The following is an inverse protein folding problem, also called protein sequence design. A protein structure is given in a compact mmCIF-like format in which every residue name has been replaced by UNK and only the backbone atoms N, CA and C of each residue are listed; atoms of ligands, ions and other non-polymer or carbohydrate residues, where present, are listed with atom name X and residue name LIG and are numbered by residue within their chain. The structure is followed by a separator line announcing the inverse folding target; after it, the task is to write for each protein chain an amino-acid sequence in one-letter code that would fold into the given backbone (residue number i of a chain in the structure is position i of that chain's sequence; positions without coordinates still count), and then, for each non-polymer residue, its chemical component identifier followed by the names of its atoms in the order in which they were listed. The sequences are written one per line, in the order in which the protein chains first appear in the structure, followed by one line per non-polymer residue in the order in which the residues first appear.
data_IF_740237028265
#
_entry.id   IF_740237028265
#
_cell.length_a   1.000
_cell.length_b   1.000
_cell.length_c   1.000
_cell.angle_alpha   90.00
_cell.angle_beta   90.00
_cell.angle_gamma   90.00
#
_symmetry.space_group_name_H-M   'P 1'
#
loop_
_entity.id
_entity.type
_entity.pdbx_description
1 polymer ?
#
# COMPACT_ATOMS: atom_id res chain seq x y z
N UNK A 1 11.75 1.56 -35.09
CA UNK A 1 11.60 2.77 -34.11
C UNK A 1 10.04 3.17 -34.17
N UNK A 2 9.27 2.87 -32.66
CA UNK A 2 8.64 3.48 -32.50
C UNK A 2 8.50 4.73 -32.30
N UNK A 3 7.11 5.40 -33.30
CA UNK A 3 6.82 6.64 -33.29
C UNK A 3 6.82 7.33 -31.94
N UNK A 4 7.49 8.35 -31.40
CA UNK A 4 7.51 8.85 -30.19
C UNK A 4 5.99 9.63 -30.12
N UNK A 5 4.97 9.11 -29.35
CA UNK A 5 4.07 10.29 -29.40
C UNK A 5 4.38 11.80 -28.83
N UNK A 6 4.19 12.84 -29.58
CA UNK A 6 4.58 14.50 -29.24
C UNK A 6 4.10 14.69 -27.82
N UNK A 7 5.04 14.86 -26.91
CA UNK A 7 4.12 15.42 -25.64
C UNK A 7 3.72 16.54 -25.68
N UNK A 8 3.54 17.37 -26.37
CA UNK A 8 2.87 18.73 -26.71
C UNK A 8 1.54 18.06 -27.11
N UNK A 9 1.43 17.06 -27.88
CA UNK A 9 0.03 16.26 -28.17
C UNK A 9 -0.80 16.24 -27.12
N UNK A 10 -0.19 15.60 -26.48
CA UNK A 10 -0.80 15.16 -24.39
C UNK A 10 -1.19 16.34 -24.02
N UNK A 11 -0.30 17.21 -24.20
CA UNK A 11 -0.31 18.71 -23.07
C UNK A 11 -1.44 19.70 -23.51
N UNK A 12 -1.40 19.27 -25.01
CA UNK A 12 -2.82 19.57 -25.63
C UNK A 12 -4.09 19.25 -25.28
N UNK A 13 -4.40 17.78 -25.22
CA UNK A 13 -5.48 17.44 -24.60
C UNK A 13 -5.81 17.19 -23.22
N UNK A 14 -5.05 17.23 -22.55
CA UNK A 14 -5.19 17.93 -21.39
C UNK A 14 -5.93 19.64 -21.47
N UNK A 15 -4.88 20.04 -21.90
CA UNK A 15 -5.46 21.67 -21.97
C UNK A 15 -6.68 21.76 -22.40
N UNK A 16 -7.17 21.20 -23.24
CA UNK A 16 -8.86 20.96 -23.79
C UNK A 16 -9.91 20.09 -22.79
N UNK A 17 -9.40 19.90 -21.96
CA UNK A 17 -10.05 18.87 -21.10
C UNK A 17 -10.70 17.83 -22.06
N UNK A 18 -10.01 16.90 -22.72
CA UNK A 18 -10.57 16.16 -23.76
C UNK A 18 -9.57 14.44 -23.65
N UNK A 19 -9.93 13.81 -22.43
CA UNK A 19 -10.05 12.46 -21.63
C UNK A 19 -9.89 11.81 -22.95
N UNK A 20 -10.97 11.25 -23.63
CA UNK A 20 -10.88 10.42 -24.99
C UNK A 20 -10.05 10.62 -26.07
N UNK A 21 -9.47 11.96 -26.48
CA UNK A 21 -8.32 12.26 -26.81
C UNK A 21 -6.97 11.53 -26.66
N UNK A 22 -6.85 12.16 -25.10
CA UNK A 22 -5.78 11.61 -24.44
C UNK A 22 -5.19 10.22 -24.35
N UNK A 23 -6.46 9.44 -23.73
CA UNK A 23 -6.59 8.15 -24.24
C UNK A 23 -5.87 7.59 -25.28
N UNK A 24 -6.50 8.08 -26.55
CA UNK A 24 -6.14 7.72 -27.99
C UNK A 24 -5.09 7.49 -28.23
N UNK A 25 -4.29 9.03 -28.02
CA UNK A 25 -3.02 9.10 -28.16
C UNK A 25 -1.97 8.95 -26.85
N UNK A 26 -2.10 8.71 -25.91
CA UNK A 26 -1.08 7.87 -25.31
C UNK A 26 -0.73 6.53 -25.16
N UNK A 27 0.13 6.27 -25.34
CA UNK A 27 0.81 4.70 -25.37
C UNK A 27 0.47 4.44 -23.96
N UNK A 28 0.46 2.96 -23.86
CA UNK A 28 0.25 2.12 -22.42
C UNK A 28 1.83 2.25 -22.22
N UNK A 29 3.10 2.38 -22.48
CA UNK A 29 3.94 2.76 -21.89
C UNK A 29 4.64 3.99 -21.79
N UNK A 30 3.59 5.12 -21.92
CA UNK A 30 3.85 6.61 -22.03
C UNK A 30 4.62 6.68 -20.39
N UNK A 31 5.94 7.08 -20.78
CA UNK A 31 6.23 7.49 -19.17
C UNK A 31 5.90 9.16 -18.61
N UNK A 32 5.17 9.21 -18.00
CA UNK A 32 4.34 10.27 -17.09
C UNK A 32 4.88 11.28 -16.21
N UNK A 33 6.30 10.60 -15.69
CA UNK A 33 7.34 11.98 -15.31
C UNK A 33 8.35 12.46 -16.03
N UNK A 34 7.89 12.37 -17.50
CA UNK A 34 8.68 12.99 -18.56
C UNK A 34 7.66 14.40 -18.43
N UNK A 35 8.38 15.67 -18.65
CA UNK A 35 8.09 16.53 -18.99
C UNK A 35 6.83 16.78 -19.87
N UNK A 36 6.07 17.58 -19.87
CA UNK A 36 4.71 17.97 -20.77
C UNK A 36 5.33 19.40 -21.52
N UNK A 37 5.07 19.49 -22.96
CA UNK A 37 5.06 20.70 -23.68
C UNK A 37 6.25 21.30 -23.35
N UNK A 38 6.57 22.63 -23.53
CA UNK A 38 7.63 23.58 -23.27
C UNK A 38 8.36 24.01 -22.17
N UNK A 39 6.86 24.08 -21.10
CA UNK A 39 7.02 24.68 -19.71
C UNK A 39 7.61 23.30 -18.63
N UNK A 40 8.04 22.79 -18.99
CA UNK A 40 8.68 21.26 -18.37
C UNK A 40 7.98 21.00 -17.34
N UNK A 41 7.02 21.05 -17.17
CA UNK A 41 6.24 20.34 -15.99
C UNK A 41 5.36 19.19 -16.08
N UNK A 42 5.46 17.89 -15.26
CA UNK A 42 4.98 16.74 -15.49
C UNK A 42 3.15 17.02 -15.41
N UNK A 43 2.42 15.77 -16.11
CA UNK A 43 1.28 16.00 -16.73
C UNK A 43 0.23 16.31 -15.47
N UNK A 44 0.39 15.95 -14.20
CA UNK A 44 -0.59 15.65 -13.10
C UNK A 44 -0.25 17.67 -12.57
N UNK A 45 0.74 18.11 -12.58
CA UNK A 45 1.05 19.25 -12.19
C UNK A 45 0.50 20.02 -13.45
N UNK A 46 0.72 19.93 -14.82
CA UNK A 46 0.09 20.33 -16.11
C UNK A 46 -1.73 20.95 -15.90
N UNK A 47 -2.32 19.19 -15.31
CA UNK A 47 -3.52 19.41 -14.60
C UNK A 47 -4.24 20.29 -14.12
N UNK A 48 -3.39 20.22 -12.83
CA UNK A 48 -3.25 21.49 -11.64
C UNK A 48 -4.04 22.81 -12.02
N UNK A 49 -2.37 23.37 -13.06
CA UNK A 49 -2.53 24.45 -13.57
C UNK A 49 -3.49 24.60 -14.36
N UNK A 50 -4.31 24.10 -15.57
CA UNK A 50 -5.06 24.16 -16.57
C UNK A 50 -6.44 24.03 -15.76
N UNK A 51 -6.68 23.59 -14.54
CA UNK A 51 -7.76 23.66 -13.54
C UNK A 51 -8.33 24.99 -12.59
N UNK A 52 -6.83 25.42 -12.47
CA UNK A 52 -7.27 27.14 -12.06
C UNK A 52 -7.61 28.13 -13.26
N UNK A 53 -6.99 27.66 -14.40
CA UNK A 53 -7.39 28.82 -15.44
C UNK A 53 -8.62 28.51 -16.12
N UNK A 54 -9.34 27.45 -15.47
CA UNK A 54 -10.58 27.49 -16.48
C UNK A 54 -11.47 26.70 -15.21
N UNK A 55 -12.39 27.53 -15.15
CA UNK A 55 -13.40 27.48 -14.55
C UNK A 55 -14.38 26.35 -14.78
N UNK A 56 -15.37 25.51 -14.11
CA UNK A 56 -16.70 25.08 -14.23
C UNK A 56 -16.64 23.66 -15.31
N UNK A 57 -16.94 24.08 -16.25
CA UNK A 57 -17.21 22.68 -17.07
C UNK A 57 -15.84 21.63 -16.98
N UNK A 58 -14.57 22.51 -17.47
CA UNK A 58 -13.48 22.24 -17.66
C UNK A 58 -12.74 21.35 -16.64
N UNK A 59 -12.75 21.77 -15.24
CA UNK A 59 -12.25 21.52 -14.31
C UNK A 59 -12.80 20.05 -14.05
N UNK A 60 -13.85 19.79 -14.00
CA UNK A 60 -14.62 18.29 -13.91
C UNK A 60 -14.01 17.09 -14.84
N UNK A 61 -13.85 17.85 -16.07
CA UNK A 61 -13.04 16.45 -17.05
C UNK A 61 -11.79 17.26 -16.68
N UNK A 62 -10.91 17.70 -16.41
CA UNK A 62 -9.51 17.76 -15.45
C UNK A 62 -9.39 16.85 -14.33
N UNK A 63 -10.29 16.77 -13.90
CA UNK A 63 -10.79 15.81 -12.57
C UNK A 63 -10.67 14.26 -12.99
N UNK A 64 -11.53 13.74 -14.00
CA UNK A 64 -11.12 12.86 -14.38
C UNK A 64 -10.22 11.98 -15.57
N UNK A 65 -9.57 13.41 -16.16
CA UNK A 65 -7.85 13.03 -16.43
C UNK A 65 -6.99 12.81 -15.44
N UNK A 66 -7.08 13.50 -14.09
CA UNK A 66 -6.72 13.42 -13.05
C UNK A 66 -6.12 11.87 -12.67
N UNK A 67 -7.41 11.42 -12.11
CA UNK A 67 -7.45 10.63 -12.21
C UNK A 67 -7.19 8.93 -13.00
N UNK A 68 -7.56 9.29 -14.43
CA UNK A 68 -7.00 8.38 -15.15
C UNK A 68 -5.28 8.31 -15.32
N UNK A 69 -5.07 9.20 -15.53
CA UNK A 69 -3.66 9.33 -15.05
C UNK A 69 -2.86 8.84 -13.91
N UNK A 70 -3.53 8.95 -12.86
CA UNK A 70 -2.96 8.21 -12.00
C UNK A 70 -3.27 6.65 -12.11
N UNK A 71 -4.47 6.56 -12.50
CA UNK A 71 -4.82 4.78 -12.90
C UNK A 71 -3.42 4.69 -13.92
N UNK A 72 -2.94 5.03 -15.06
CA UNK A 72 -2.05 5.43 -16.16
C UNK A 72 -0.59 5.36 -15.40
N UNK A 73 -0.58 5.32 -14.27
CA UNK A 73 0.79 5.36 -13.38
C UNK A 73 1.79 6.33 -13.54
N UNK A 74 0.61 7.81 -13.87
CA UNK A 74 1.42 9.07 -13.28
C UNK A 74 1.69 9.00 -11.43
N UNK A 75 3.09 9.76 -11.57
CA UNK A 75 3.26 9.74 -9.71
C UNK A 75 3.11 10.57 -9.10
N UNK A 76 1.98 10.97 -8.40
CA UNK A 76 1.69 12.16 -7.54
C UNK A 76 2.94 13.16 -6.91
N UNK A 77 4.03 11.87 -6.78
CA UNK A 77 5.29 12.25 -5.86
C UNK A 77 6.23 12.71 -6.52
N UNK A 78 6.15 12.51 -7.19
CA UNK A 78 7.64 12.99 -8.33
C UNK A 78 7.55 14.50 -8.37
N UNK A 79 8.69 15.10 -7.60
CA UNK A 79 9.42 16.25 -7.51
C UNK A 79 9.74 16.59 -8.61
N UNK A 80 9.42 18.18 -9.21
CA UNK A 80 9.77 18.38 -10.52
C UNK A 80 11.31 18.77 -10.35
N UNK A 81 12.41 18.83 -11.12
CA UNK A 81 13.37 18.98 -11.37
C UNK A 81 13.79 20.22 -11.30
N UNK A 82 15.00 21.18 -10.89
CA UNK A 82 15.27 22.49 -10.82
C UNK A 82 14.63 23.36 -11.86
N UNK A 83 13.68 24.09 -11.35
CA UNK A 83 12.95 24.49 -12.22
C UNK A 83 12.04 26.15 -12.11
N UNK A 84 12.73 26.92 -12.48
CA UNK A 84 12.36 28.90 -11.86
C UNK A 84 12.01 29.06 -12.02
N UNK A 85 10.42 28.96 -12.60
CA UNK A 85 9.07 29.39 -13.29
C UNK A 85 8.03 29.33 -12.20
N UNK A 86 7.36 29.78 -12.10
CA UNK A 86 6.10 30.43 -10.79
C UNK A 86 4.68 29.86 -11.90
N UNK A 87 3.82 29.72 -11.44
CA UNK A 87 2.53 29.76 -12.23
C UNK A 87 1.87 30.72 -11.40
N UNK A 88 1.44 31.88 -12.33
CA UNK A 88 0.44 32.74 -11.42
C UNK A 88 -1.25 33.01 -11.99
N UNK A 89 -2.26 33.05 -10.98
CA UNK A 89 -3.47 33.17 -11.28
C UNK A 89 -4.05 34.55 -10.42
N UNK A 90 -4.72 35.03 -11.28
CA UNK A 90 -5.21 36.34 -10.86
C UNK A 90 -6.75 36.34 -11.36
N UNK A 91 -7.71 37.10 -10.57
CA UNK A 91 -8.94 37.84 -10.97
C UNK A 91 -9.14 38.94 -11.93
N UNK A 92 -9.95 38.36 -13.42
CA UNK A 92 -9.41 39.61 -14.36
C UNK A 92 -9.87 40.93 -14.02
N UNK A 93 -10.72 41.41 -13.26
CA UNK A 93 -11.35 42.41 -12.28
C UNK A 93 -10.09 43.19 -12.06
N UNK A 94 -9.67 42.84 -10.81
CA UNK A 94 -8.21 42.88 -9.84
C UNK A 94 -6.90 42.59 -10.04
N UNK A 95 -6.53 42.40 -11.27
CA UNK A 95 -5.21 41.59 -11.54
C UNK A 95 -4.09 41.48 -10.50
N UNK A 96 -3.46 42.83 -10.00
CA UNK A 96 -2.81 43.28 -9.14
C UNK A 96 -2.90 42.99 -7.82
N UNK A 97 -4.49 43.22 -7.22
CA UNK A 97 -4.75 42.75 -5.94
C UNK A 97 -4.64 41.10 -5.92
N UNK A 98 -4.92 40.51 -6.43
CA UNK A 98 -6.04 39.05 -6.65
C UNK A 98 -4.77 38.12 -7.19
N UNK A 99 -3.44 38.41 -7.36
CA UNK A 99 -2.47 37.88 -8.03
C UNK A 99 -1.93 37.00 -6.89
N UNK A 100 -1.76 35.30 -7.43
CA UNK A 100 -1.40 34.46 -5.91
C UNK A 100 -0.51 33.80 -7.25
N UNK A 101 1.14 33.49 -7.00
CA UNK A 101 2.50 32.77 -7.30
C UNK A 101 2.19 31.64 -6.95
N UNK A 102 2.99 30.53 -7.17
CA UNK A 102 3.26 29.28 -6.77
C UNK A 102 3.98 28.52 -8.09
N UNK A 103 5.75 28.65 -6.97
CA UNK A 103 6.64 28.27 -7.59
C UNK A 103 6.51 26.54 -8.13
N UNK A 104 7.26 26.16 -9.33
CA UNK A 104 7.22 24.83 -9.24
C UNK A 104 8.32 24.17 -8.93
N UNK A 105 9.52 24.95 -8.62
CA UNK A 105 10.38 23.99 -8.15
C UNK A 105 10.54 23.64 -6.82
N UNK A 106 10.78 22.16 -6.69
CA UNK A 106 11.04 21.41 -5.46
C UNK A 106 9.88 20.25 -5.26
N UNK A 107 8.80 21.23 -5.59
CA UNK A 107 7.04 20.23 -5.78
C UNK A 107 6.85 19.48 -6.15
N UNK A 108 6.32 18.14 -5.40
CA UNK A 108 5.71 17.34 -6.49
C UNK A 108 4.04 17.70 -6.65
N UNK A 109 3.64 16.97 -7.39
CA UNK A 109 2.19 17.41 -7.74
C UNK A 109 0.92 17.31 -6.65
N UNK A 110 1.31 16.61 -5.36
CA UNK A 110 0.53 16.77 -4.03
C UNK A 110 0.98 18.12 -3.40
N UNK A 111 2.36 18.18 -3.07
CA UNK A 111 3.12 19.47 -2.59
C UNK A 111 2.43 20.85 -2.93
N UNK A 112 2.46 20.54 -4.69
CA UNK A 112 2.10 21.66 -5.35
C UNK A 112 1.09 22.00 -5.00
N UNK A 113 -0.11 20.70 -4.96
CA UNK A 113 -1.94 21.15 -4.70
C UNK A 113 -1.84 21.58 -3.28
N UNK A 114 -1.26 21.10 -2.20
CA UNK A 114 -1.32 21.91 -0.72
C UNK A 114 -0.82 23.19 -0.43
N UNK A 115 -0.09 23.18 -1.60
CA UNK A 115 0.90 25.15 -1.80
C UNK A 115 -0.11 25.97 -2.34
N UNK A 116 -0.56 26.01 -3.37
CA UNK A 116 -1.75 26.26 -4.04
C UNK A 116 -3.26 26.65 -2.66
N UNK A 117 -3.43 25.59 -2.18
CA UNK A 117 -4.29 25.59 -1.06
C UNK A 117 -4.37 26.16 0.35
N UNK A 118 -2.94 26.48 0.20
CA UNK A 118 -2.46 27.73 1.20
C UNK A 118 -2.36 29.29 0.81
N UNK A 119 -2.31 29.11 -0.53
CA UNK A 119 -1.97 30.56 -0.79
C UNK A 119 -3.40 31.09 -1.18
N UNK A 120 -4.43 30.23 -1.31
CA UNK A 120 -5.88 30.57 -1.79
C UNK A 120 -6.44 30.94 -0.66
N UNK A 121 -6.02 30.49 0.48
CA UNK A 121 -6.40 30.87 1.72
C UNK A 121 -6.18 31.87 2.20
N UNK A 122 -4.68 32.24 2.17
CA UNK A 122 -4.46 33.48 2.47
C UNK A 122 -4.38 34.57 1.57
N UNK A 123 -5.19 34.59 0.45
CA UNK A 123 -5.07 35.22 -0.42
C UNK A 123 -5.62 36.87 -0.06
N UNK A 124 -5.31 37.90 -0.64
CA UNK A 124 -5.17 39.17 -0.41
C UNK A 124 -6.72 39.45 -1.30
N UNK A 125 -7.22 40.47 -1.04
CA UNK A 125 -8.32 41.24 -1.91
C UNK A 125 -9.63 40.76 -1.92
N UNK A 126 -10.06 40.48 -1.28
CA UNK A 126 -11.40 40.63 -1.16
C UNK A 126 -12.49 39.38 -1.98
N UNK A 127 -11.56 39.00 -2.73
CA UNK A 127 -11.76 38.01 -4.42
C UNK A 127 -12.15 36.65 -4.16
N UNK A 128 -13.31 35.62 -4.48
CA UNK A 128 -13.93 34.64 -4.25
C UNK A 128 -13.23 33.73 -4.93
N UNK A 129 -12.24 32.91 -4.06
CA UNK A 129 -11.60 31.73 -4.44
C UNK A 129 -12.16 30.45 -4.37
N UNK A 130 -13.50 30.24 -4.09
CA UNK A 130 -14.14 28.93 -3.40
C UNK A 130 -14.15 27.93 -4.77
N UNK A 131 -14.41 28.14 -5.88
CA UNK A 131 -14.66 27.36 -7.04
C UNK A 131 -12.91 26.98 -7.01
N UNK A 132 -12.18 27.39 -7.17
CA UNK A 132 -10.52 27.33 -7.21
C UNK A 132 -10.18 26.18 -5.67
N UNK A 133 -10.40 26.52 -4.97
CA UNK A 133 -10.03 25.90 -3.93
C UNK A 133 -10.48 24.68 -3.62
N UNK A 134 -11.88 24.63 -3.94
CA UNK A 134 -12.59 23.27 -3.92
C UNK A 134 -11.97 22.20 -5.14
N UNK A 135 -11.65 22.37 -6.15
CA UNK A 135 -10.56 22.09 -7.44
C UNK A 135 -9.53 21.04 -6.38
N UNK A 136 -8.98 22.17 -6.10
CA UNK A 136 -7.90 21.84 -5.64
C UNK A 136 -7.91 20.55 -4.27
N UNK A 137 -9.00 21.08 -3.84
CA UNK A 137 -9.24 19.69 -2.72
C UNK A 137 -9.57 18.92 -2.96
N UNK A 138 -10.73 18.67 -4.10
CA UNK A 138 -11.26 17.27 -5.45
C UNK A 138 -9.49 16.44 -5.76
N UNK A 139 -8.71 16.98 -5.89
CA UNK A 139 -7.46 17.08 -6.63
C UNK A 139 -6.53 16.38 -5.71
N UNK A 140 -6.84 16.97 -4.40
CA UNK A 140 -5.82 16.25 -3.13
C UNK A 140 -6.58 14.78 -2.82
N UNK A 141 -7.89 14.82 -2.62
CA UNK A 141 -8.79 13.76 -2.54
C UNK A 141 -8.51 12.67 -3.37
N UNK A 142 -8.06 12.76 -4.92
CA UNK A 142 -7.45 11.67 -5.84
C UNK A 142 -6.49 11.43 -5.57
N UNK A 143 -5.18 11.97 -4.88
CA UNK A 143 -4.12 11.93 -4.02
C UNK A 143 -4.35 10.61 -3.12
N UNK A 144 -5.00 11.15 -2.31
CA UNK A 144 -4.82 10.39 -0.79
C UNK A 144 -6.15 9.41 -1.56
N UNK A 145 -6.77 9.07 -2.22
CA UNK A 145 -7.45 8.14 -2.92
C UNK A 145 -6.32 6.78 -3.00
N UNK A 146 -5.51 7.57 -4.24
CA UNK A 146 -4.44 6.55 -5.09
C UNK A 146 -3.29 6.13 -3.64
N UNK A 147 -2.89 6.96 -2.83
CA UNK A 147 -1.69 6.87 -2.22
C UNK A 147 -2.53 5.49 -1.01
N UNK A 148 -3.49 5.64 -0.97
CA UNK A 148 -4.05 4.30 0.53
C UNK A 148 -4.55 3.27 -0.21
N UNK A 149 -4.60 2.82 -1.65
CA UNK A 149 -4.97 2.00 -1.90
C UNK A 149 -3.53 1.02 -3.15
N UNK A 150 -2.99 2.09 -3.74
CA UNK A 150 -1.86 1.33 -4.16
C UNK A 150 -0.30 1.53 -3.56
N UNK A 151 -0.37 -0.01 -3.49
CA UNK A 151 1.41 -0.80 -2.91
C UNK A 151 2.12 0.15 -3.48
N UNK A 152 2.74 0.95 -3.28
CA UNK A 152 4.43 1.45 -3.90
C UNK A 152 5.05 0.20 -4.32
N UNK A 153 5.12 -0.79 -3.98
CA UNK A 153 5.36 -2.01 -4.39
C UNK A 153 4.89 -3.22 -5.46
N UNK A 154 3.74 -2.53 -6.00
CA UNK A 154 2.99 -3.29 -7.10
C UNK A 154 2.47 -2.62 -7.66
N UNK A 155 3.54 -1.73 -8.22
CA UNK A 155 2.52 -1.13 -10.19
C UNK A 155 2.02 -2.43 -10.70
N UNK A 156 1.15 -2.31 -11.06
CA UNK A 156 0.33 -3.13 -12.26
C UNK A 156 1.15 -3.44 -13.58
N UNK A 157 2.57 -4.05 -13.58
CA UNK A 157 3.10 -4.22 -14.98
C UNK A 157 2.36 -4.55 -15.90
N UNK A 158 1.83 -3.99 -17.19
CA UNK A 158 1.32 -4.87 -18.37
C UNK A 158 2.44 -5.84 -18.52
N UNK A 159 2.15 -6.82 -18.55
CA UNK A 159 3.09 -7.92 -18.78
C UNK A 159 2.13 -8.67 -20.26
N UNK A 160 2.98 -8.93 -21.47
CA UNK A 160 2.19 -9.41 -22.50
C UNK A 160 1.95 -10.99 -22.55
N UNK A 161 0.78 -11.64 -22.78
CA UNK A 161 0.22 -12.94 -22.87
C UNK A 161 1.14 -13.79 -22.77
N UNK A 162 1.93 -13.80 -24.09
CA UNK A 162 3.37 -14.75 -24.59
C UNK A 162 4.60 -14.49 -23.30
N UNK A 163 4.64 -13.64 -22.35
CA UNK A 163 5.35 -13.83 -21.87
C UNK A 163 4.88 -14.67 -19.87
N UNK A 164 3.68 -14.45 -19.82
CA UNK A 164 2.65 -15.16 -18.88
C UNK A 164 2.67 -16.87 -19.49
N UNK A 165 2.41 -16.91 -20.38
CA UNK A 165 2.66 -18.63 -20.88
C UNK A 165 4.18 -18.94 -20.96
N UNK A 166 5.60 -18.44 -21.02
CA UNK A 166 6.18 -18.86 -20.95
C UNK A 166 6.33 -19.54 -19.43
N UNK A 167 6.26 -18.30 -18.64
CA UNK A 167 6.41 -18.85 -17.61
C UNK A 167 5.47 -19.73 -16.94
N UNK A 168 4.45 -19.69 -17.23
CA UNK A 168 3.96 -20.82 -17.18
C UNK A 168 3.90 -22.45 -17.65
N UNK A 169 4.69 -22.62 -18.80
CA UNK A 169 5.14 -23.64 -19.81
C UNK A 169 6.51 -23.86 -18.75
N UNK A 170 7.42 -22.73 -17.92
CA UNK A 170 8.28 -23.30 -16.93
C UNK A 170 7.70 -23.56 -15.98
N UNK A 171 6.49 -23.36 -15.21
CA UNK A 171 6.38 -24.19 -14.20
C UNK A 171 5.74 -25.54 -14.24
N UNK A 172 5.00 -25.54 -15.85
CA UNK A 172 4.89 -27.28 -15.71
C UNK A 172 5.61 -28.28 -16.82
N UNK A 173 6.86 -27.56 -16.79
CA UNK A 173 8.08 -28.39 -17.07
C UNK A 173 8.50 -28.99 -16.41
N UNK A 174 8.05 -29.86 -15.47
CA UNK A 174 8.27 -31.00 -14.35
C UNK A 174 9.65 -32.07 -14.68
N UNK A 175 9.61 -32.04 -16.07
CA UNK A 175 11.19 -32.92 -16.21
C UNK A 175 12.26 -32.17 -16.33
N UNK A 176 12.21 -31.01 -16.02
CA UNK A 176 13.30 -30.11 -15.49
C UNK A 176 13.33 -30.24 -13.38
N UNK A 177 12.36 -30.31 -13.40
CA UNK A 177 12.79 -30.13 -12.00
C UNK A 177 13.74 -30.60 -11.24
N UNK A 178 14.69 -30.45 -10.18
CA UNK A 178 15.03 -30.96 -9.41
C UNK A 178 15.19 -30.82 -7.85
N UNK A 179 14.00 -30.66 -7.53
CA UNK A 179 13.97 -30.25 -5.96
C UNK A 179 12.14 -30.57 -5.29
N UNK A 180 12.19 -31.40 -4.93
CA UNK A 180 11.08 -32.03 -4.10
C UNK A 180 10.47 -31.43 -2.67
N UNK A 181 9.43 -31.12 -2.95
CA UNK A 181 8.35 -30.60 -1.41
C UNK A 181 7.49 -31.99 -1.17
N UNK A 182 7.83 -32.45 0.11
CA UNK A 182 7.30 -33.58 0.71
C UNK A 182 6.17 -33.15 1.53
N UNK A 183 4.95 -32.59 0.77
CA UNK A 183 3.85 -32.00 1.47
C UNK A 183 3.22 -33.00 2.48
N UNK A 184 1.94 -33.16 3.36
CA UNK A 184 1.40 -33.99 4.40
C UNK A 184 0.56 -34.89 3.27
N UNK A 185 0.11 -34.92 2.10
CA UNK A 185 -0.60 -35.62 1.46
C UNK A 185 0.15 -36.01 -0.37
N UNK A 186 1.05 -35.45 -0.88
CA UNK A 186 1.86 -36.16 -1.54
C UNK A 186 2.99 -35.00 -1.58
N UNK A 187 3.56 -35.01 -3.10
CA UNK A 187 4.98 -34.71 -3.49
C UNK A 187 4.89 -33.89 -4.80
N UNK A 188 5.55 -32.36 -4.26
CA UNK A 188 5.44 -31.19 -5.74
C UNK A 188 6.49 -31.02 -5.79
N UNK A 189 7.15 -30.71 -7.24
CA UNK A 189 8.49 -30.93 -7.45
C UNK A 189 8.77 -29.22 -8.24
N UNK A 190 9.77 -28.59 -8.13
CA UNK A 190 10.40 -27.64 -8.98
C UNK A 190 11.79 -27.50 -9.00
N UNK A 191 11.97 -26.04 -9.29
CA UNK A 191 13.51 -25.95 -10.14
C UNK A 191 13.87 -25.33 -8.86
N UNK A 192 15.20 -25.64 -8.56
CA UNK A 192 16.11 -24.92 -7.17
C UNK A 192 16.57 -23.71 -7.89
N UNK A 193 16.91 -23.12 -9.08
CA UNK A 193 17.18 -21.89 -9.54
C UNK A 193 16.27 -20.68 -9.19
N UNK A 194 15.02 -21.11 -9.32
CA UNK A 194 13.75 -20.46 -9.46
C UNK A 194 13.49 -20.32 -7.67
N UNK A 195 13.61 -21.33 -6.86
CA UNK A 195 13.57 -21.34 -5.97
C UNK A 195 14.69 -20.32 -4.82
N UNK A 196 16.04 -20.30 -5.26
CA UNK A 196 17.22 -20.05 -5.10
C UNK A 196 17.14 -18.09 -5.15
N UNK A 197 17.00 -18.02 -6.67
CA UNK A 197 16.78 -16.55 -6.84
C UNK A 197 15.21 -15.79 -6.06
N UNK A 198 14.91 -16.64 -5.88
CA UNK A 198 13.65 -15.74 -4.96
C UNK A 198 13.30 -15.61 -3.90
N UNK A 199 13.95 -16.98 -3.11
CA UNK A 199 14.39 -16.90 -1.47
C UNK A 199 15.66 -17.02 -0.95
N UNK A 200 15.96 -16.21 -0.14
CA UNK A 200 17.53 -16.00 0.27
C UNK A 200 17.42 -16.96 1.29
N UNK A 201 16.38 -17.40 2.13
CA UNK A 201 15.90 -18.87 2.81
C UNK A 201 16.28 -20.31 2.03
N UNK A 202 15.64 -20.50 1.14
CA UNK A 202 15.67 -21.40 0.21
C UNK A 202 16.68 -21.51 -0.40
N UNK A 203 17.89 -20.54 -0.84
CA UNK A 203 18.89 -20.35 -1.68
C UNK A 203 20.21 -20.79 -0.20
N UNK A 204 19.81 -20.57 1.00
CA UNK A 204 20.89 -21.06 2.01
C UNK A 204 20.85 -22.86 2.00
N UNK A 205 19.51 -23.08 2.55
CA UNK A 205 18.98 -24.53 2.31
C UNK A 205 19.78 -25.41 1.23
N UNK A 206 19.61 -24.70 0.33
CA UNK A 206 19.70 -25.59 -1.05
C UNK A 206 21.38 -25.61 -1.53
N UNK A 207 21.99 -24.49 -0.72
CA UNK A 207 23.31 -24.27 -1.47
C UNK A 207 24.78 -24.91 -0.14
N UNK A 208 23.83 -25.04 1.39
CA UNK A 208 24.50 -25.62 2.23
C UNK A 208 24.87 -27.18 1.95
N UNK A 209 25.64 -27.61 3.15
CA UNK A 209 26.01 -29.15 3.46
C UNK A 209 24.93 -29.34 4.24
N UNK A 210 23.57 -29.29 3.86
CA UNK A 210 22.67 -29.83 4.73
C UNK A 210 21.73 -30.62 4.03
N UNK A 211 21.43 -31.55 5.07
CA UNK A 211 19.82 -32.83 4.15
C UNK A 211 19.37 -32.70 2.53
N UNK A 212 18.68 -31.47 3.15
CA UNK A 212 18.25 -30.73 2.35
C UNK A 212 18.75 -30.71 0.64
N UNK A 213 20.14 -30.11 0.97
CA UNK A 213 21.12 -29.73 -0.34
C UNK A 213 21.15 -30.54 -0.96
N UNK A 214 21.77 -31.73 -0.46
CA UNK A 214 22.06 -33.49 -0.65
C UNK A 214 20.81 -34.25 -1.21
N UNK A 215 19.75 -34.22 -0.49
CA UNK A 215 18.28 -35.01 -1.11
C UNK A 215 18.03 -34.23 -2.23
N UNK A 216 17.95 -33.39 -2.24
CA UNK A 216 16.98 -32.28 -3.14
C UNK A 216 15.60 -32.40 -2.78
N UNK A 217 15.11 -32.98 -1.28
CA UNK A 217 14.07 -33.13 -0.63
C UNK A 217 13.50 -31.89 0.81
N UNK A 218 12.75 -31.33 0.26
CA UNK A 218 12.34 -30.35 1.47
C UNK A 218 10.77 -30.51 2.39
N UNK A 219 11.37 -31.52 3.52
CA UNK A 219 10.06 -31.45 4.09
C UNK A 219 9.08 -30.69 4.48
N UNK A 220 7.90 -30.51 4.19
CA UNK A 220 7.04 -29.84 4.64
C UNK A 220 5.80 -29.92 4.77
N UNK A 221 5.68 -31.03 6.13
CA UNK A 221 4.50 -31.79 7.10
C UNK A 221 3.07 -30.74 6.92
N UNK A 222 3.40 -29.37 7.30
CA UNK A 222 2.25 -29.02 8.18
C UNK A 222 1.35 -27.70 6.96
N UNK A 223 1.66 -28.44 5.79
CA UNK A 223 0.94 -27.94 4.32
C UNK A 223 0.72 -29.12 3.71
N UNK A 224 -0.49 -28.79 2.67
CA UNK A 224 -0.58 -29.55 2.01
C UNK A 224 0.01 -29.17 0.30
N UNK A 225 -0.56 -30.39 -0.43
CA UNK A 225 -0.03 -30.44 -1.79
C UNK A 225 -0.59 -29.07 -2.37
N UNK A 226 -1.24 -28.65 -2.38
CA UNK A 226 -2.13 -27.31 -3.13
C UNK A 226 -2.08 -26.36 -2.56
N UNK A 227 -1.67 -26.10 -1.33
CA UNK A 227 -0.57 -25.22 -0.12
C UNK A 227 0.42 -24.44 -0.92
N UNK A 228 1.78 -26.31 -1.21
CA UNK A 228 2.65 -25.50 -1.65
C UNK A 228 2.85 -25.60 -3.30
N UNK A 229 1.41 -26.01 -3.88
CA UNK A 229 1.49 -25.78 -5.28
C UNK A 229 1.34 -24.63 -5.65
N UNK A 230 0.50 -23.63 -4.88
CA UNK A 230 -0.35 -22.42 -5.03
C UNK A 230 1.27 -21.38 -4.83
N UNK A 231 1.66 -21.71 -3.37
CA UNK A 231 2.63 -21.05 -3.51
C UNK A 231 3.71 -21.27 -4.92
N UNK A 232 4.22 -22.02 -5.17
CA UNK A 232 5.00 -22.37 -6.50
C UNK A 232 4.44 -21.53 -7.65
N UNK A 233 2.84 -21.57 -8.19
CA UNK A 233 2.17 -20.87 -9.07
C UNK A 233 2.20 -19.73 -8.72
N UNK A 234 2.17 -19.02 -7.70
CA UNK A 234 2.69 -17.49 -7.87
C UNK A 234 3.67 -16.98 -7.52
N UNK A 235 5.16 -17.68 -6.85
CA UNK A 235 6.24 -17.92 -7.38
C UNK A 235 6.73 -17.78 -8.63
N UNK A 236 6.13 -18.16 -9.68
CA UNK A 236 6.53 -18.60 -11.30
C UNK A 236 5.97 -17.33 -11.55
N UNK A 237 4.59 -17.20 -11.04
CA UNK A 237 3.75 -16.84 -12.52
C UNK A 237 3.37 -15.26 -12.16
N UNK A 238 3.37 -15.09 -10.61
CA UNK A 238 2.28 -14.05 -9.71
C UNK A 238 1.27 -14.30 -10.12
N UNK A 239 0.57 -15.55 -10.33
CA UNK A 239 -0.89 -15.53 -10.87
C UNK A 239 -0.87 -16.79 -10.51
N UNK A 240 -2.64 -17.68 -10.34
CA UNK A 240 -2.59 -18.90 -10.34
C UNK A 240 -3.82 -18.76 -10.74
N UNK A 241 -4.22 -20.24 -11.70
CA UNK A 241 -5.02 -20.82 -12.24
C UNK A 241 -5.75 -21.44 -11.73
N UNK A 242 -6.08 -21.70 -10.65
CA UNK A 242 -7.09 -22.03 -9.57
C UNK A 242 -7.54 -21.25 -9.05
N UNK A 243 -8.59 -21.29 -8.27
CA UNK A 243 -9.98 -20.93 -7.49
C UNK A 243 -9.23 -21.04 -5.89
N UNK A 244 -8.53 -20.77 -5.06
CA UNK A 244 -8.16 -21.56 -4.14
C UNK A 244 -9.06 -21.03 -2.97
N UNK A 245 -9.28 -22.17 -2.26
CA UNK A 245 -10.02 -21.22 -0.42
C UNK A 245 -8.98 -20.18 -0.05
N UNK A 246 -9.89 -20.11 0.75
CA UNK A 246 -8.87 -18.83 1.73
C UNK A 246 -7.80 -20.01 2.86
N UNK A 247 -8.00 -21.26 2.99
CA UNK A 247 -7.10 -22.16 4.02
C UNK A 247 -6.09 -22.32 2.52
N UNK A 248 -6.12 -22.61 1.72
CA UNK A 248 -5.31 -23.15 0.77
C UNK A 248 -4.48 -21.86 0.70
N UNK A 249 -4.87 -20.77 0.55
CA UNK A 249 -4.04 -19.03 0.47
C UNK A 249 -3.18 -18.74 1.63
N UNK A 250 -3.60 -19.35 2.71
CA UNK A 250 -3.22 -19.10 4.35
C UNK A 250 -1.75 -20.29 4.07
N UNK A 251 -1.82 -21.34 3.71
CA UNK A 251 -0.59 -22.45 3.18
C UNK A 251 0.08 -21.55 2.73
N UNK A 252 -0.08 -21.21 2.00
CA UNK A 252 0.77 -20.44 0.67
C UNK A 252 1.52 -19.50 1.33
N UNK A 253 0.99 -18.77 2.01
CA UNK A 253 1.39 -17.40 2.39
C UNK A 253 2.25 -17.88 3.89
N UNK A 254 2.04 -18.67 4.69
CA UNK A 254 2.66 -19.35 6.08
C UNK A 254 4.39 -19.77 5.22
N UNK A 255 4.64 -20.40 4.12
CA UNK A 255 5.07 -20.92 3.01
C UNK A 255 6.02 -19.52 2.51
N UNK A 256 5.19 -18.67 1.98
CA UNK A 256 6.01 -17.82 1.48
C UNK A 256 7.14 -16.24 2.34
N UNK A 257 6.21 -16.42 3.85
CA UNK A 257 6.62 -15.89 4.87
C UNK A 257 7.90 -16.48 5.26
N UNK A 258 7.76 -17.83 5.42
CA UNK A 258 9.02 -19.00 6.02
C UNK A 258 9.94 -18.39 5.43
N UNK A 259 9.65 -18.53 4.07
CA UNK A 259 11.06 -18.66 2.86
C UNK A 259 11.16 -17.38 2.65
N UNK A 260 11.14 -16.60 3.13
CA UNK A 260 10.59 -14.99 2.91
C UNK A 260 10.60 -13.93 1.23
N UNK A 261 9.90 -14.79 0.72
CA UNK A 261 9.18 -14.47 -0.53
C UNK A 261 8.23 -12.93 -0.44
N UNK A 262 8.88 -12.15 0.14
CA UNK A 262 8.27 -10.55 0.11
C UNK A 262 6.62 -10.40 -0.80
N UNK A 263 7.67 -10.61 -2.63
CA UNK A 263 6.53 -10.69 -3.54
C UNK A 263 5.96 -11.15 -3.55
N UNK A 264 5.58 -12.73 -3.16
CA UNK A 264 4.92 -13.57 -3.16
C UNK A 264 3.41 -13.53 -1.70
N UNK A 265 4.36 -12.86 -0.64
CA UNK A 265 3.56 -12.46 0.72
C UNK A 265 2.30 -11.35 0.49
N UNK A 266 2.89 -10.75 -0.70
CA UNK A 266 2.50 -9.44 -0.91
C UNK A 266 1.04 -9.57 -1.53
N UNK A 267 1.24 -10.37 -3.06
CA UNK A 267 0.12 -11.17 -3.57
C UNK A 267 -0.90 -11.96 -2.70
N UNK A 268 -0.36 -12.84 -2.28
CA UNK A 268 -1.34 -13.54 -1.12
C UNK A 268 -2.34 -12.74 -0.15
N UNK A 269 -1.21 -11.49 0.29
CA UNK A 269 -1.92 -10.77 1.23
C UNK A 269 -2.99 -10.50 0.40
N UNK A 270 -2.87 -9.30 -0.77
CA UNK A 270 -4.18 -8.88 -1.67
C UNK A 270 -5.36 -9.90 -1.93
N UNK A 271 -4.64 -11.07 -2.72
CA UNK A 271 -5.66 -12.17 -2.34
C UNK A 271 -6.63 -12.43 -1.55
N UNK A 272 -6.26 -12.81 -0.05
CA UNK A 272 -6.92 -12.61 0.86
C UNK A 272 -7.91 -11.39 1.52
N UNK A 273 -7.07 -10.55 1.03
CA UNK A 273 -8.27 -9.66 1.41
C UNK A 273 -9.16 -9.25 1.00
N UNK A 274 -9.94 -9.93 -0.52
CA UNK A 274 -10.90 -9.94 -1.20
C UNK A 274 -11.54 -10.99 -0.64
N UNK A 275 -11.36 -12.26 0.19
CA UNK A 275 -11.70 -13.01 0.51
C UNK A 275 -12.37 -13.12 2.08
N UNK A 276 -12.18 -11.95 2.84
CA UNK A 276 -12.56 -12.02 4.10
C UNK A 276 -14.05 -11.39 4.10
N UNK A 277 -14.20 -12.38 4.74
CA UNK A 277 -15.61 -12.76 5.14
C UNK A 277 -16.04 -13.44 6.31
N UNK A 278 -17.45 -13.60 7.51
CA UNK A 278 -17.88 -13.46 8.50
C UNK A 278 -17.22 -15.31 8.61
N UNK A 279 -16.77 -15.94 7.65
CA UNK A 279 -16.42 -17.31 8.25
C UNK A 279 -14.95 -17.38 8.16
N UNK A 280 -14.43 -16.49 7.20
CA UNK A 280 -12.84 -17.01 6.44
C UNK A 280 -11.98 -15.53 7.64
N UNK A 281 -12.98 -14.51 8.10
CA UNK A 281 -12.05 -13.50 9.13
C UNK A 281 -11.50 -14.12 10.35
N UNK A 282 -11.36 -15.07 11.22
CA UNK A 282 -10.69 -15.40 12.05
C UNK A 282 -9.60 -15.92 11.74
N UNK A 283 -9.32 -16.70 10.83
CA UNK A 283 -8.21 -17.63 10.47
C UNK A 283 -7.33 -16.16 9.98
N UNK A 284 -7.75 -15.11 8.80
CA UNK A 284 -6.95 -14.44 8.16
C UNK A 284 -6.44 -13.52 9.31
N UNK A 285 -7.02 -12.79 10.29
CA UNK A 285 -7.19 -11.98 10.99
C UNK A 285 -5.60 -12.35 11.93
N UNK A 286 -5.97 -13.51 12.22
CA UNK A 286 -4.87 -14.33 13.11
C UNK A 286 -3.68 -14.68 12.24
N UNK A 287 -3.61 -14.84 11.18
CA UNK A 287 -2.68 -14.98 10.38
C UNK A 287 -2.04 -13.75 10.20
N UNK A 288 -2.95 -12.25 9.77
CA UNK A 288 -2.03 -11.29 10.08
C UNK A 288 -1.45 -10.55 10.83
N UNK A 289 -2.19 -10.92 12.24
CA UNK A 289 -1.00 -10.65 13.46
C UNK A 289 -0.19 -11.52 13.95
N UNK A 290 -0.22 -12.69 13.70
CA UNK A 290 0.94 -13.56 13.37
C UNK A 290 2.08 -13.34 12.85
N UNK A 291 1.98 -12.91 11.91
CA UNK A 291 2.77 -12.73 10.33
C UNK A 291 3.00 -10.89 10.61
N UNK A 292 2.79 -10.39 11.40
CA UNK A 292 3.35 -8.90 11.42
C UNK A 292 2.37 -8.28 10.27
N UNK A 293 1.36 -8.42 9.32
CA UNK A 293 1.14 -7.92 7.83
C UNK A 293 0.49 -6.99 8.38
N UNK A 294 0.52 -5.78 7.87
CA UNK A 294 -0.37 -4.68 8.55
C UNK A 294 -1.07 -4.28 7.22
N UNK A 295 -0.73 -4.53 6.59
CA UNK A 295 -2.00 -4.08 5.33
C UNK A 295 -3.38 -5.01 5.56
N UNK A 296 -2.96 -6.29 5.83
CA UNK A 296 -3.96 -7.54 5.76
C UNK A 296 -4.51 -7.18 7.31
N UNK A 297 -4.19 -6.53 8.62
CA UNK A 297 -4.89 -6.26 9.92
C UNK A 297 -5.63 -5.18 9.86
N UNK A 298 -5.09 -4.17 8.67
CA UNK A 298 -6.27 -3.05 8.76
C UNK A 298 -6.95 -3.76 7.91
N UNK A 299 -7.43 -4.17 7.22
CA UNK A 299 -8.29 -4.63 5.85
C UNK A 299 -9.34 -5.73 7.44
N UNK A 300 -8.88 -6.37 8.27
CA UNK A 300 -9.11 -7.09 8.37
C UNK A 300 -10.20 -6.13 10.03
N UNK A 301 -9.43 -5.45 10.75
CA UNK A 301 -9.60 -4.19 11.20
C UNK A 301 -11.45 -3.05 10.58
N UNK A 302 -10.83 -2.95 9.20
CA UNK A 302 -12.18 -2.54 8.86
C UNK A 302 -13.55 -3.12 7.89
N UNK A 303 -12.82 -4.41 8.28
CA UNK A 303 -13.94 -5.81 7.59
C UNK A 303 -14.85 -5.97 9.23
N UNK A 304 -13.86 -6.06 10.54
CA UNK A 304 -14.38 -6.25 11.52
C UNK A 304 -15.54 -5.20 12.10
N UNK A 305 -15.24 -3.85 12.22
CA UNK A 305 -15.54 -3.06 12.49
C UNK A 305 -17.30 -2.65 11.74
N UNK A 306 -17.67 -3.50 10.30
CA UNK A 306 -18.81 -3.06 9.38
C UNK A 306 -19.78 -4.49 9.81
N UNK A 307 -19.00 -5.49 10.30
CA UNK A 307 -19.68 -6.97 9.74
C UNK A 307 -20.41 -6.93 11.01
N UNK A 308 -21.73 -7.03 11.21
CA UNK A 308 -22.41 -7.30 12.43
C UNK A 308 -22.35 -9.14 13.28
N UNK A 309 -22.13 -10.05 12.28
CA UNK A 309 -21.68 -11.26 12.73
C UNK A 309 -20.26 -11.12 13.03
N UNK A 310 -19.02 -10.25 12.70
CA UNK A 310 -17.96 -10.91 13.23
C UNK A 310 -18.19 -9.66 14.88
N UNK A 311 -18.64 -8.52 14.51
CA UNK A 311 -19.13 -7.99 15.69
C UNK A 311 -19.87 -8.72 17.25
N UNK A 312 -20.40 -9.41 16.55
CA UNK A 312 -21.48 -10.08 17.60
C UNK A 312 -20.32 -11.62 18.30
N UNK A 313 -19.48 -12.01 16.98
CA UNK A 313 -18.01 -13.11 17.48
C UNK A 313 -17.34 -12.24 18.37
N UNK A 314 -17.02 -11.11 17.93
CA UNK A 314 -15.87 -10.27 19.13
C UNK A 314 -16.78 -10.21 20.38
N UNK A 315 -17.82 -9.66 20.78
CA UNK A 315 -18.95 -9.28 22.25
C UNK A 315 -18.77 -10.66 23.03
N UNK A 316 -19.17 -11.59 22.12
CA UNK A 316 -19.18 -12.91 22.81
C UNK A 316 -17.75 -13.23 23.38
N UNK A 317 -16.80 -12.78 23.36
CA UNK A 317 -15.42 -13.29 23.71
C UNK A 317 -14.95 -14.42 23.48
N UNK A 318 -14.61 -14.35 21.84
CA UNK A 318 -14.34 -15.31 21.40
C UNK A 318 -12.63 -15.58 21.83
N UNK A 319 -12.67 -16.27 22.51
CA UNK A 319 -11.44 -17.17 22.82
C UNK A 319 -10.70 -17.53 21.68
N UNK A 320 -10.46 -16.75 21.06
CA UNK A 320 -9.13 -16.83 19.90
C UNK A 320 -8.04 -18.27 21.32
N UNK A 321 -8.36 -19.57 20.97
CA UNK A 321 -7.55 -20.12 21.58
C UNK A 321 -6.73 -20.08 20.59
N UNK A 322 -5.14 -19.43 20.91
CA UNK A 322 -4.61 -19.14 19.85
C UNK A 322 -3.53 -20.66 19.93
N UNK A 323 -3.77 -20.98 18.32
CA UNK A 323 -2.74 -22.52 18.44
C UNK A 323 -1.95 -22.46 19.67
N UNK A 324 -2.14 -23.45 20.07
CA UNK A 324 -1.05 -23.87 21.38
C UNK A 324 0.04 -24.01 20.26
N UNK A 325 1.23 -23.37 20.16
CA UNK A 325 2.26 -23.84 19.92
C UNK A 325 2.53 -25.18 19.50
N UNK A 326 2.70 -26.04 18.65
CA UNK A 326 3.07 -27.26 18.17
C UNK A 326 4.45 -27.57 18.27
N UNK A 327 4.97 -27.63 19.79
CA UNK A 327 5.87 -27.46 19.96
C UNK A 327 6.45 -28.54 19.31
N UNK A 328 7.12 -29.38 17.97
CA UNK A 328 7.31 -30.45 17.70
C UNK A 328 8.55 -30.59 18.25
N UNK A 329 8.49 -31.70 18.79
CA UNK A 329 10.14 -32.18 19.77
C UNK A 329 11.20 -32.90 19.05
N UNK A 330 11.85 -31.54 18.30
CA UNK A 330 12.80 -31.35 17.52
C UNK A 330 14.16 -30.98 18.45
N UNK A 331 14.18 -30.59 19.20
CA UNK A 331 15.28 -30.39 20.07
C UNK A 331 15.61 -31.29 21.08
N UNK A 332 16.50 -32.56 21.01
CA UNK A 332 16.54 -33.42 22.05
C UNK A 332 17.21 -32.69 23.37
N UNK A 333 16.55 -33.41 24.74
CA UNK A 333 17.38 -32.80 25.83
C UNK A 333 18.63 -32.12 26.01
N UNK A 334 18.44 -30.63 26.28
CA UNK A 334 19.85 -30.51 26.75
C UNK A 334 19.29 -29.28 27.89
N UNK A 335 19.48 -29.48 28.98
CA UNK A 335 18.48 -28.99 30.50
C UNK A 335 18.83 -27.23 30.47
N UNK A 336 17.62 -27.21 31.33
CA UNK A 336 18.10 -25.99 32.01
C UNK A 336 18.33 -24.29 31.23
N UNK A 337 17.08 -23.83 30.49
CA UNK A 337 17.02 -22.16 30.80
C UNK A 337 15.28 -21.69 30.49
N UNK A 338 15.21 -20.55 31.44
CA UNK A 338 14.19 -19.97 32.10
C UNK A 338 13.23 -19.55 31.00
N UNK A 339 11.78 -19.93 30.83
CA UNK A 339 10.89 -19.48 29.43
C UNK A 339 10.76 -17.86 30.01
N UNK A 340 10.71 -17.32 29.47
CA UNK A 340 10.36 -15.87 28.80
C UNK A 340 8.88 -15.42 29.06
N UNK A 341 8.08 -14.63 29.97
CA UNK A 341 6.42 -15.21 30.52
C UNK A 341 5.95 -13.66 29.45
N UNK A 342 6.26 -12.99 28.24
CA UNK A 342 5.82 -12.37 27.19
C UNK A 342 4.78 -12.82 26.45
N UNK A 343 4.91 -13.89 26.46
CA UNK A 343 3.65 -14.20 24.83
C UNK A 343 2.49 -14.47 25.60
N UNK A 344 2.20 -14.38 27.00
CA UNK A 344 0.37 -15.18 27.51
C UNK A 344 -0.68 -14.14 27.64
N UNK A 345 0.05 -12.70 27.24
CA UNK A 345 -1.07 -11.47 27.68
C UNK A 345 -1.78 -11.04 26.09
N UNK A 346 -1.36 -11.16 24.95
CA UNK A 346 -1.66 -10.72 24.17
C UNK A 346 -3.64 -10.51 23.45
N UNK A 347 -4.03 -10.13 24.80
CA UNK A 347 -5.74 -10.09 24.39
C UNK A 347 -5.78 -8.83 23.21
N UNK A 348 -5.74 -9.24 21.92
CA UNK A 348 -5.82 -8.40 20.73
C UNK A 348 -7.05 -7.81 21.28
N UNK A 349 -6.95 -6.21 21.59
CA UNK A 349 -8.69 -5.57 22.18
C UNK A 349 -8.75 -4.80 20.88
N UNK A 350 -9.49 -5.67 19.52
CA UNK A 350 -10.20 -5.17 18.48
C UNK A 350 -10.91 -3.96 18.99
N UNK A 351 -11.73 -3.80 20.34
CA UNK A 351 -13.01 -3.22 20.42
C UNK A 351 -12.87 -1.80 20.87
N UNK A 352 -11.76 -1.22 20.56
CA UNK A 352 -11.66 0.40 20.87
C UNK A 352 -10.69 1.26 20.01
N UNK A 353 -11.06 1.11 18.67
CA UNK A 353 -10.57 2.48 17.55
C UNK A 353 -11.70 3.85 17.76
N UNK A 354 -11.41 4.92 18.71
CA UNK A 354 -12.31 5.50 19.06
C UNK A 354 -11.99 6.37 17.84
N UNK A 355 -13.06 6.97 17.52
CA UNK A 355 -12.43 8.31 16.46
C UNK A 355 -12.02 9.73 16.94
N UNK A 356 -10.48 9.91 16.20
CA UNK A 356 -10.04 11.08 17.01
C UNK A 356 -10.95 12.56 17.66
N UNK A 357 -10.98 12.19 18.50
CA UNK A 357 -11.21 13.43 19.82
C UNK A 357 -9.86 14.68 19.18
N UNK A 358 -10.33 15.94 18.86
CA UNK A 358 -9.47 16.72 18.68
C UNK A 358 -8.28 16.99 19.20
N UNK A 359 -7.34 17.14 19.62
CA UNK A 359 -5.95 16.87 20.34
C UNK A 359 -5.54 18.04 19.69
N UNK A 360 -5.75 19.27 20.12
CA UNK A 360 -4.88 20.34 19.82
C UNK A 360 -3.06 20.09 19.98
N UNK A 361 -2.33 20.03 19.00
CA UNK A 361 -0.87 19.97 19.53
C UNK A 361 -0.40 21.25 18.76
N UNK A 362 0.44 22.15 19.84
CA UNK A 362 0.44 23.63 19.72
C UNK A 362 2.36 23.08 19.90
N UNK A 363 2.37 23.46 18.07
CA UNK A 363 3.59 23.52 17.72
C UNK A 363 4.83 24.63 18.12
N UNK A 364 5.65 24.66 18.53
CA UNK A 364 6.44 25.61 18.83
C UNK A 364 7.95 25.82 18.32
N UNK A 365 8.79 26.32 17.41
CA UNK A 365 9.88 26.22 17.00
C UNK A 365 11.15 26.38 17.83
N UNK A 366 12.10 26.13 18.11
CA UNK A 366 13.62 26.47 18.14
C UNK A 366 14.54 26.78 17.35
N UNK A 367 15.21 27.94 17.94
CA UNK A 367 16.07 28.41 16.66
C UNK A 367 17.48 27.75 16.07
N UNK A 368 17.02 26.46 16.92
CA UNK A 368 18.26 25.42 16.56
C UNK A 368 17.78 24.34 15.46
N UNK A 369 16.64 24.32 15.18
CA UNK A 369 16.39 23.32 13.96
C UNK A 369 15.97 21.76 14.30
N UNK A 370 15.92 22.04 16.14
CA UNK A 370 15.71 20.52 16.35
C UNK A 370 14.14 20.57 16.45
N UNK A 371 13.53 19.26 15.97
CA UNK A 371 11.59 18.89 16.32
C UNK A 371 11.31 18.01 18.09
N UNK A 372 10.99 18.80 18.60
CA UNK A 372 10.54 18.40 20.09
C UNK A 372 8.85 18.53 20.38
N UNK A 373 9.02 16.83 20.18
CA UNK A 373 7.23 17.08 20.72
C UNK A 373 6.96 16.74 22.12
N UNK A 374 6.37 17.74 22.93
CA UNK A 374 6.38 17.88 24.17
C UNK A 374 4.93 17.04 24.69
N UNK A 375 4.71 15.47 25.44
CA UNK A 375 3.60 15.29 25.80
C UNK A 375 3.38 15.44 27.09
N UNK A 376 2.55 16.63 27.30
CA UNK A 376 2.00 16.89 28.66
C UNK A 376 0.65 16.25 29.04
N UNK A 377 0.87 14.96 30.07
CA UNK A 377 -0.27 14.15 30.34
C UNK A 377 -1.20 15.56 31.49
N UNK A 378 -2.17 15.56 31.06
CA UNK A 378 -2.83 16.80 32.29
C UNK A 378 -3.64 15.72 33.48
N UNK A 379 -3.49 15.87 34.48
CA UNK A 379 -4.27 14.57 35.25
C UNK A 379 -5.46 15.31 35.55
N UNK A 380 -6.70 15.09 35.88
CA UNK A 380 -7.34 15.93 36.77
C UNK A 380 -7.29 16.18 38.41
N UNK A 381 -7.89 16.90 38.86
CA UNK A 381 -7.49 17.47 39.94
C UNK A 381 -7.78 16.99 41.21
N UNK A 382 -7.36 16.03 41.82
CA UNK A 382 -7.19 14.93 43.14
C UNK A 382 -8.66 15.25 44.12
N UNK A 383 -9.72 15.09 44.51
CA UNK A 383 -10.80 15.72 45.57
C UNK A 383 -9.60 15.75 46.76
N UNK A 384 -9.64 16.71 47.76
CA UNK A 384 -8.78 16.88 48.62
C UNK A 384 -10.26 16.40 49.57
N UNK A 385 -9.81 15.36 51.02
CA UNK A 385 -10.11 15.20 51.74
C UNK A 385 -10.68 16.28 52.87
N UNK A 386 -11.91 16.55 53.37
CA UNK A 386 -12.01 17.53 54.56
C UNK A 386 -11.16 16.45 56.08
N UNK A 387 -10.22 16.97 56.21
CA UNK A 387 -10.33 17.06 57.96
C UNK A 387 -10.70 18.25 58.76
N UNK A 388 -11.77 17.35 59.71
CA UNK A 388 -12.38 18.34 60.85
C UNK A 388 -11.22 18.01 61.90
N UNK A 389 -10.82 19.55 62.00
CA UNK A 389 -10.65 20.04 63.21
C UNK A 389 -11.79 20.50 64.18
N UNK A 390 -11.42 20.19 65.53
CA UNK A 390 -12.53 20.95 66.69
C UNK A 390 -11.43 22.38 67.05
N UNK A 391 -12.68 23.26 67.52
CA UNK A 391 -12.12 23.98 68.60
C UNK A 391 -13.92 24.72 68.75
#
# INVERSE_FOLDING_TARGET
MAKTVDAEVLAGYITLGNLEGLRKFAPPSFDWRQPLAGDQIPALVHVITQGLTKPGRCQKNLLKIAEWLLKAGADPTYKIPQHNRSFNVWKVSQKDETKISVPYQGHSAVSYAFAWLSQLELSKGGADWSTDRKYIEDIVALFAGTTAGGNPHGADVIVPQSTVDIWESMRDLTSSHNVIFEASDGEVSAQDQILMVASPVLKAMLESAMKESTSRRIPVKDSSSSGVSLFLDVLYTSSTRQDPDHKTLLEAMDLAHRWQVQGVVQSLCTALQNMIDAKSFVAIAEAAVLKALPTLERACASFGSTNEQVQGMLKKGFDIQAPRPHVDSCCGERDGAQADSRLRHGVISWGKVNPPTQQEQEVTFSESGHLFVKTSVIFPPRAAAKESASS
#
